data_IF_483714471851
#
_entry.id   IF_483714471851
#
_cell.length_a   1.000
_cell.length_b   1.000
_cell.length_c   1.000
_cell.angle_alpha   90.00
_cell.angle_beta   90.00
_cell.angle_gamma   90.00
#
_symmetry.space_group_name_H-M   'P 1'
#
loop_
_entity.id
_entity.type
_entity.pdbx_description
1 polymer ?
#
# COMPACT_ATOMS: atom_id res chain seq x y z
N UNK A 1 -20.04 -4.18 -1.75
CA UNK A 1 -20.53 -3.23 -2.25
C UNK A 1 -20.21 -2.12 -1.25
N UNK A 2 -19.54 -1.19 -1.14
CA UNK A 2 -19.86 -0.06 -0.64
C UNK A 2 -21.63 0.63 -0.14
N UNK A 3 -21.38 1.26 0.84
CA UNK A 3 -22.85 2.10 0.92
C UNK A 3 -22.11 3.53 1.05
N UNK A 4 -21.56 3.39 0.58
CA UNK A 4 -20.71 5.27 0.48
C UNK A 4 -21.95 6.10 -0.14
N UNK A 5 -22.32 5.76 -1.23
CA UNK A 5 -23.51 7.00 -1.04
C UNK A 5 -24.22 7.90 -0.12
N UNK A 6 -24.89 6.60 1.01
CA UNK A 6 -25.07 7.76 2.37
C UNK A 6 -23.86 8.59 2.91
N UNK A 7 -22.99 7.58 2.86
CA UNK A 7 -22.13 8.67 3.70
C UNK A 7 -21.17 9.36 3.04
N UNK A 8 -21.52 10.23 1.94
CA UNK A 8 -21.42 11.23 0.90
C UNK A 8 -20.40 12.07 2.20
N UNK A 9 -21.07 12.67 3.34
CA UNK A 9 -20.21 13.87 4.14
C UNK A 9 -19.32 13.40 4.72
N UNK A 10 -19.13 12.38 4.67
CA UNK A 10 -17.27 11.34 5.67
C UNK A 10 -16.72 10.66 4.19
N UNK A 11 -15.43 11.03 4.32
CA UNK A 11 -14.64 10.30 2.96
C UNK A 11 -13.86 9.62 3.83
N UNK A 12 -13.43 8.23 3.49
CA UNK A 12 -12.68 7.75 4.09
C UNK A 12 -11.18 8.07 4.70
N UNK A 13 -10.34 7.80 5.19
CA UNK A 13 -9.06 8.11 4.83
C UNK A 13 -8.41 7.29 3.76
N UNK A 14 -7.56 7.79 2.58
CA UNK A 14 -6.54 6.99 2.46
C UNK A 14 -5.68 6.83 2.05
N UNK A 15 -4.77 5.55 2.03
CA UNK A 15 -3.45 5.56 2.12
C UNK A 15 -2.86 4.64 1.42
N UNK A 16 -1.59 4.95 0.68
CA UNK A 16 -1.06 3.74 -0.51
C UNK A 16 -0.06 2.91 0.83
N UNK A 17 -0.34 1.97 0.52
CA UNK A 17 0.49 0.87 1.20
C UNK A 17 2.13 -0.05 0.52
N UNK A 18 3.06 0.90 1.14
CA UNK A 18 3.69 -0.07 0.59
C UNK A 18 4.56 -1.61 0.79
N UNK A 19 5.23 -1.79 -0.25
CA UNK A 19 5.07 -3.87 -0.48
C UNK A 19 5.39 -3.94 0.91
N UNK A 20 6.18 -4.16 1.38
CA UNK A 20 7.03 -4.45 2.69
C UNK A 20 5.79 -4.45 3.75
N UNK A 21 4.91 -3.30 3.89
CA UNK A 21 3.62 -3.53 5.31
C UNK A 21 2.97 -4.82 4.64
N UNK A 22 2.19 -5.00 3.23
CA UNK A 22 1.62 -6.04 2.88
C UNK A 22 2.22 -7.67 3.43
N UNK A 23 3.77 -7.45 3.14
CA UNK A 23 4.35 -8.47 2.78
C UNK A 23 4.84 -8.98 4.60
N UNK A 24 4.51 -8.15 5.22
CA UNK A 24 4.76 -8.15 6.72
C UNK A 24 3.78 -9.30 7.49
N UNK A 25 2.04 -8.87 6.84
CA UNK A 25 1.52 -9.75 6.94
C UNK A 25 1.17 -10.89 6.46
N UNK A 26 1.06 -12.02 5.21
CA UNK A 26 1.37 -12.13 4.53
C UNK A 26 2.52 -13.35 4.76
N UNK A 27 3.61 -13.01 4.74
CA UNK A 27 4.85 -13.53 5.58
C UNK A 27 5.21 -13.98 6.89
N UNK A 28 4.05 -13.29 7.51
CA UNK A 28 3.92 -13.34 9.44
C UNK A 28 5.56 -13.01 9.85
N UNK A 29 5.75 -11.49 9.56
CA UNK A 29 7.24 -10.86 10.08
C UNK A 29 7.08 -10.64 11.51
N UNK A 30 7.50 -11.39 12.30
CA UNK A 30 7.06 -11.47 13.84
C UNK A 30 7.29 -9.90 14.31
N UNK A 31 8.20 -9.32 14.02
CA UNK A 31 8.52 -7.66 14.54
C UNK A 31 7.38 -6.71 13.74
N UNK A 32 7.10 -6.67 12.91
CA UNK A 32 5.92 -6.22 12.26
C UNK A 32 4.41 -6.43 12.00
N UNK A 33 4.05 -7.66 12.05
CA UNK A 33 2.54 -8.43 11.47
C UNK A 33 2.08 -7.38 12.98
N UNK A 34 2.49 -7.33 13.67
CA UNK A 34 0.81 -6.97 14.92
C UNK A 34 0.41 -5.35 14.25
N UNK A 35 1.14 -3.95 13.88
CA UNK A 35 0.56 -3.31 13.60
C UNK A 35 0.06 -3.02 12.53
N UNK A 36 0.66 -4.41 11.08
CA UNK A 36 0.25 -4.00 9.82
C UNK A 36 -0.60 -4.89 9.72
N UNK A 37 -1.10 -5.81 10.66
CA UNK A 37 -2.37 -6.77 10.45
C UNK A 37 -3.40 -5.61 10.80
N UNK A 38 -3.13 -4.63 12.05
CA UNK A 38 -4.54 -3.62 12.12
C UNK A 38 -4.92 -3.33 11.14
N UNK A 39 -3.89 -2.16 10.49
CA UNK A 39 -3.79 -1.39 9.24
C UNK A 39 -4.93 -2.65 8.37
N UNK A 40 -3.91 -3.54 8.05
CA UNK A 40 -5.40 -4.67 6.73
C UNK A 40 -6.51 -4.87 7.18
N UNK A 41 -6.52 -4.66 8.48
CA UNK A 41 -8.16 -5.53 9.51
C UNK A 41 -9.15 -3.70 8.98
N UNK A 42 -8.57 -2.86 8.82
CA UNK A 42 -9.15 -1.60 9.04
C UNK A 42 -9.67 -1.21 7.20
N UNK A 43 -8.42 -1.83 7.03
CA UNK A 43 -9.01 -2.02 5.40
C UNK A 43 -9.50 -2.79 4.85
N UNK A 44 -10.21 -3.97 5.52
CA UNK A 44 -10.59 -5.03 4.81
C UNK A 44 -12.58 -4.89 5.54
N UNK A 45 -12.15 -3.85 6.71
CA UNK A 45 -13.48 -3.79 6.92
C UNK A 45 -13.98 -2.32 6.43
N UNK A 46 -13.78 -2.16 5.01
CA UNK A 46 -13.71 -0.19 4.46
C UNK A 46 -13.81 0.70 5.70
N UNK A 47 -13.00 0.56 7.07
CA UNK A 47 -13.12 1.88 7.89
C UNK A 47 -11.88 2.92 7.23
N UNK A 48 -11.09 2.39 6.30
CA UNK A 48 -9.46 2.96 5.72
C UNK A 48 -9.93 3.04 4.14
N UNK A 49 -9.62 3.61 2.99
CA UNK A 49 -9.20 2.98 1.86
C UNK A 49 -8.11 2.90 1.31
N UNK A 50 -7.44 1.20 1.43
CA UNK A 50 -6.41 1.04 1.24
C UNK A 50 -5.78 0.87 -0.18
N UNK A 51 -4.88 1.09 -0.23
CA UNK A 51 -4.13 1.75 -1.72
C UNK A 51 -2.87 0.63 -1.91
N UNK A 52 -2.65 -0.45 -3.01
CA UNK A 52 -1.39 -1.10 -3.76
C UNK A 52 -1.71 -0.62 -4.88
N UNK A 53 -0.08 -0.03 -5.02
CA UNK A 53 0.26 0.08 -5.96
C UNK A 53 0.52 -1.38 -7.12
N UNK A 54 0.25 -0.75 -8.64
CA UNK A 54 0.22 -1.83 -9.31
C UNK A 54 1.75 -2.27 -9.57
N UNK A 55 2.71 -1.63 -9.45
CA UNK A 55 3.78 -1.72 -9.64
C UNK A 55 4.22 -2.95 -8.03
N UNK A 56 3.62 -3.07 -6.92
CA UNK A 56 3.98 -4.07 -5.64
C UNK A 56 3.37 -5.14 -6.37
N UNK A 57 2.40 -5.39 -6.77
CA UNK A 57 1.37 -6.70 -7.02
C UNK A 57 2.92 -7.61 -7.61
N UNK A 58 3.26 -7.19 -9.13
CA UNK A 58 4.41 -8.84 -9.53
C UNK A 58 5.44 -8.41 -8.42
N UNK A 59 6.19 -7.82 -7.62
CA UNK A 59 6.86 -8.06 -6.60
C UNK A 59 6.63 -8.86 -5.73
N UNK A 60 5.02 -8.81 -5.06
CA UNK A 60 4.26 -9.86 -4.10
C UNK A 60 4.09 -11.00 -4.99
N UNK A 61 3.71 -11.12 -6.15
CA UNK A 61 3.97 -12.31 -6.60
C UNK A 61 4.79 -13.37 -6.59
N UNK A 62 6.32 -12.63 -7.04
CA UNK A 62 7.12 -13.29 -6.86
C UNK A 62 7.94 -14.06 -6.12
N UNK A 63 7.81 -13.18 -4.75
CA UNK A 63 7.79 -13.34 -3.44
C UNK A 63 6.98 -15.15 -2.60
N UNK A 64 5.52 -14.66 -3.40
CA UNK A 64 4.74 -15.70 -2.78
C UNK A 64 5.52 -17.03 -3.02
N UNK A 65 5.59 -16.69 -4.63
CA UNK A 65 5.58 -18.15 -5.46
C UNK A 65 7.19 -18.52 -5.09
N UNK A 66 8.10 -18.12 -4.42
CA UNK A 66 9.79 -18.91 -3.98
C UNK A 66 9.10 -19.63 -2.60
N UNK A 67 7.65 -19.63 -1.71
CA UNK A 67 7.59 -20.71 -1.03
C UNK A 67 5.86 -21.70 -1.27
N UNK A 68 5.19 -20.78 -2.23
CA UNK A 68 3.62 -21.44 -2.28
C UNK A 68 3.67 -21.90 -3.67
N UNK A 69 2.28 -22.41 -3.83
CA UNK A 69 2.18 -23.03 -5.25
C UNK A 69 1.48 -22.15 -5.60
N UNK A 70 1.57 -22.05 -7.46
CA UNK A 70 0.86 -20.97 -7.81
C UNK A 70 -0.45 -21.12 -7.84
N UNK A 71 -1.10 -22.07 -7.03
CA UNK A 71 -2.82 -21.98 -6.91
C UNK A 71 -2.87 -21.30 -5.35
N UNK A 72 -1.94 -21.73 -4.56
CA UNK A 72 -1.80 -20.80 -3.13
C UNK A 72 -1.98 -19.07 -3.46
N UNK A 73 -0.67 -18.84 -4.54
CA UNK A 73 -0.50 -17.46 -4.67
C UNK A 73 -1.59 -17.01 -5.38
N UNK A 74 -2.19 -17.62 -6.12
CA UNK A 74 -3.09 -16.88 -6.83
C UNK A 74 -4.18 -16.25 -5.87
N UNK A 75 -4.90 -17.12 -5.27
CA UNK A 75 -5.87 -17.52 -3.71
C UNK A 75 -5.63 -15.73 -3.35
N UNK A 76 -4.24 -16.12 -2.57
CA UNK A 76 -3.77 -14.88 -1.81
C UNK A 76 -4.08 -13.33 -2.56
N UNK A 77 -3.76 -13.66 -3.78
CA UNK A 77 -3.61 -12.54 -4.53
C UNK A 77 -4.71 -11.75 -5.10
N UNK A 78 -5.97 -12.67 -5.01
CA UNK A 78 -7.52 -12.41 -5.59
C UNK A 78 -7.92 -12.47 -4.57
N UNK A 79 -7.56 -12.46 -3.19
CA UNK A 79 -7.90 -11.75 -1.65
C UNK A 79 -7.47 -10.00 -1.53
N UNK A 80 -6.36 -9.94 -1.91
CA UNK A 80 -5.74 -8.59 -1.78
C UNK A 80 -6.50 -7.94 -2.90
N UNK A 81 -7.20 -8.09 -3.59
CA UNK A 81 -8.04 -7.30 -5.00
C UNK A 81 -9.56 -7.40 -4.29
N UNK A 82 -10.10 -7.87 -3.46
CA UNK A 82 -10.68 -7.83 -2.61
C UNK A 82 -10.67 -6.83 -1.85
N UNK A 83 -9.63 -6.63 -0.60
CA UNK A 83 -9.56 -6.12 0.35
C UNK A 83 -8.95 -4.32 -0.05
N UNK A 84 -8.41 -4.03 -1.20
CA UNK A 84 -7.39 -3.28 -1.18
C UNK A 84 -7.83 -2.71 -2.61
N UNK A 85 -7.46 -1.39 -2.74
CA UNK A 85 -7.75 -0.78 -4.76
C UNK A 85 -6.37 -0.87 -5.22
N UNK A 86 -6.52 -1.08 -6.43
CA UNK A 86 -5.12 -1.46 -7.17
C UNK A 86 -4.90 0.60 -7.44
N UNK A 87 -4.17 0.54 -7.23
CA UNK A 87 -3.50 1.75 -8.34
C UNK A 87 -2.64 1.93 -8.97
N UNK A 88 -3.55 2.08 -10.10
CA UNK A 88 -2.57 1.37 -11.56
C UNK A 88 -1.33 2.55 -11.81
N UNK A 89 -0.27 2.07 -12.76
CA UNK A 89 1.21 2.89 -12.49
C UNK A 89 0.86 3.24 -14.29
N UNK A 90 0.76 4.61 -14.44
CA UNK A 90 0.68 5.76 -15.67
C UNK A 90 2.14 5.75 -16.09
N UNK A 91 2.33 5.90 -17.44
CA UNK A 91 3.57 6.52 -17.71
C UNK A 91 4.03 7.90 -17.26
N UNK A 92 3.04 8.40 -17.14
CA UNK A 92 3.81 9.55 -16.40
C UNK A 92 4.20 9.66 -15.04
N UNK A 93 3.94 8.41 -14.15
CA UNK A 93 3.92 8.16 -13.32
C UNK A 93 5.52 7.91 -13.49
N UNK A 94 6.26 6.88 -14.13
CA UNK A 94 7.50 6.31 -14.57
C UNK A 94 8.40 7.59 -14.98
N UNK A 95 7.62 8.60 -15.39
CA UNK A 95 8.24 9.73 -15.75
C UNK A 95 9.09 11.01 -14.94
N UNK A 96 7.87 11.12 -14.31
CA UNK A 96 8.20 12.06 -12.81
C UNK A 96 9.28 11.19 -12.28
N UNK A 97 9.26 10.01 -11.51
CA UNK A 97 9.75 9.48 -10.90
C UNK A 97 11.45 9.74 -11.07
N UNK A 98 11.74 9.48 -12.34
CA UNK A 98 13.18 9.28 -12.96
C UNK A 98 13.75 10.59 -12.59
N UNK A 99 13.33 11.71 -12.79
CA UNK A 99 13.31 12.83 -12.39
C UNK A 99 13.99 13.21 -11.07
N UNK A 100 13.73 12.14 -9.97
CA UNK A 100 13.34 12.39 -8.62
C UNK A 100 15.26 11.97 -8.23
N UNK A 101 15.26 12.78 -6.85
CA UNK A 101 16.71 12.75 -6.39
C UNK A 101 16.83 11.50 -5.45
N UNK A 102 15.67 10.42 -5.70
CA UNK A 102 16.03 9.27 -4.61
C UNK A 102 17.11 8.22 -5.48
N UNK A 103 17.40 6.92 -4.05
CA UNK A 103 18.19 6.24 -4.72
C UNK A 103 17.59 5.40 -5.13
N UNK A 104 15.56 4.87 -4.54
CA UNK A 104 15.50 3.68 -5.17
C UNK A 104 14.43 3.96 -6.03
N UNK A 105 14.31 3.71 -6.76
CA UNK A 105 13.13 4.07 -8.31
C UNK A 105 11.85 3.50 -8.18
N UNK A 106 11.85 2.63 -7.71
CA UNK A 106 10.60 2.36 -6.81
C UNK A 106 9.91 2.79 -5.89
N UNK A 107 10.41 3.31 -4.95
CA UNK A 107 9.86 4.52 -3.96
C UNK A 107 9.04 5.40 -4.97
N UNK A 108 10.52 6.01 -5.83
CA UNK A 108 10.33 7.05 -6.47
C UNK A 108 8.86 7.14 -7.18
N UNK A 109 8.27 6.16 -7.98
CA UNK A 109 6.71 5.53 -8.28
C UNK A 109 6.18 5.39 -7.39
N UNK A 110 6.37 5.16 -5.79
CA UNK A 110 5.29 4.98 -5.23
C UNK A 110 4.76 6.50 -4.57
N UNK A 111 6.10 7.28 -4.61
CA UNK A 111 6.02 8.83 -4.17
C UNK A 111 4.92 9.40 -5.06
N UNK A 112 5.46 9.27 -6.41
CA UNK A 112 4.36 10.12 -7.58
C UNK A 112 3.10 9.75 -7.86
N UNK A 113 2.92 8.39 -7.61
CA UNK A 113 1.85 7.73 -7.48
C UNK A 113 0.62 7.58 -6.03
N UNK A 114 1.40 8.45 -5.19
CA UNK A 114 0.57 8.43 -4.24
C UNK A 114 0.29 10.06 -4.43
N UNK A 115 0.97 11.18 -4.42
CA UNK A 115 0.72 12.19 -5.06
C UNK A 115 -0.60 12.31 -5.85
N UNK A 116 -0.28 11.70 -7.30
CA UNK A 116 -1.59 11.27 -7.72
C UNK A 116 -2.94 10.91 -7.75
N UNK A 117 -2.84 9.90 -6.89
CA UNK A 117 -4.11 9.01 -6.41
C UNK A 117 -4.38 10.41 -5.07
N UNK A 118 -3.71 10.99 -4.76
CA UNK A 118 -4.01 12.51 -3.58
C UNK A 118 -4.45 11.37 -2.08
N UNK A 119 -3.67 10.22 -2.18
CA UNK A 119 -4.03 9.60 -0.85
C UNK A 119 -3.48 10.27 0.58
N UNK A 120 -3.76 10.07 1.48
CA UNK A 120 -3.96 10.83 2.76
C UNK A 120 -2.47 10.73 3.48
N UNK A 121 -2.04 9.32 3.20
CA UNK A 121 -0.38 9.28 3.85
C UNK A 121 -0.28 7.98 2.99
N UNK A 122 1.29 7.66 2.70
CA UNK A 122 2.02 6.34 2.64
C UNK A 122 2.45 5.70 3.81
N UNK A 123 1.90 4.38 3.75
CA UNK A 123 2.23 3.25 5.19
C UNK A 123 3.67 2.36 4.75
N UNK A 124 4.67 3.09 5.58
CA UNK A 124 6.00 2.34 5.05
C UNK A 124 6.31 1.94 6.17
N UNK A 125 7.87 0.81 6.43
CA UNK A 125 8.15 0.66 7.50
C UNK A 125 9.60 1.21 7.67
N UNK A 126 9.38 2.00 6.28
CA UNK A 126 11.06 2.59 5.87
C UNK A 126 10.77 4.70 5.70
N UNK A 127 10.40 5.18 6.53
CA UNK A 127 10.06 6.65 6.50
C UNK A 127 11.44 7.38 6.02
N UNK A 128 12.80 7.19 6.27
CA UNK A 128 13.71 7.96 5.73
C UNK A 128 13.69 7.54 4.18
N UNK A 129 13.17 6.37 3.31
CA UNK A 129 13.26 6.16 1.96
C UNK A 129 11.98 7.23 0.98
N UNK A 130 10.92 7.83 1.94
CA UNK A 130 10.29 8.68 1.63
C UNK A 130 10.25 10.20 1.49
N UNK A 131 11.44 10.51 2.43
CA UNK A 131 11.40 11.94 2.48
C UNK A 131 11.49 12.79 1.34
N UNK A 132 11.48 12.91 0.41
CA UNK A 132 11.09 13.66 -1.07
C UNK A 132 10.00 13.21 -1.23
N UNK A 133 8.84 12.42 -0.42
CA UNK A 133 7.55 12.17 -1.03
C UNK A 133 7.19 13.85 -0.64
N UNK A 134 5.90 14.00 -1.93
CA UNK A 134 4.74 15.36 -1.07
C UNK A 134 4.10 14.84 -0.28
N UNK A 135 3.52 13.35 0.18
CA UNK A 135 1.95 12.78 0.66
C UNK A 135 3.64 12.52 1.89
N UNK A 136 2.78 12.39 2.63
CA UNK A 136 3.24 12.25 4.38
C UNK A 136 3.51 10.96 4.55
N UNK A 137 4.88 10.27 4.99
CA UNK A 137 4.73 8.85 4.89
C UNK A 137 5.04 8.62 6.62
N UNK A 138 4.54 7.62 6.65
CA UNK A 138 4.26 7.04 8.09
C UNK A 138 4.27 5.56 8.42
N UNK A 139 4.67 5.20 9.87
CA UNK A 139 4.71 3.53 10.02
C UNK A 139 3.29 3.05 10.25
N UNK A 140 3.13 1.61 10.44
CA UNK A 140 1.91 1.40 10.50
C UNK A 140 1.35 2.11 11.80
N UNK A 141 2.33 1.88 13.19
CA UNK A 141 1.80 1.84 14.56
C UNK A 141 1.72 3.51 14.62
N UNK A 142 2.54 4.36 13.79
CA UNK A 142 1.79 5.99 13.34
C UNK A 142 0.61 5.81 13.43
N UNK A 143 0.21 5.50 12.34
CA UNK A 143 -1.04 5.53 11.38
C UNK A 143 -1.93 5.62 12.48
N UNK A 144 -2.08 3.69 13.10
CA UNK A 144 -2.84 3.52 14.54
C UNK A 144 -2.76 4.53 15.34
N UNK A 145 -2.29 5.48 15.98
CA UNK A 145 -2.07 6.27 17.16
C UNK A 145 -3.04 7.79 16.84
N UNK A 146 -3.74 7.79 15.26
CA UNK A 146 -4.24 8.81 14.85
C UNK A 146 -5.78 8.91 14.32
N UNK A 147 -5.86 7.37 14.33
CA UNK A 147 -7.16 6.65 14.20
C UNK A 147 -8.03 7.08 15.28
#
# INVERSE_FOLDING_TARGET
>A
KRISAQKGLQKNMKILIDTNVILDVLCDRTDFVESSSKIWKLCEVEKIDGYISALSIPNIVYILRKELTPEKTQQIIEQLFMIFHIADLKSSDIRKAANMKTSDYEDAIQMVCAQRMKVDFIVTRNIKDFIESKVTAMKPDELLERI
#
